data_IF_769437255582
#
_entry.id   IF_769437255582
#
_cell.length_a   1.000
_cell.length_b   1.000
_cell.length_c   1.000
_cell.angle_alpha   90.00
_cell.angle_beta   90.00
_cell.angle_gamma   90.00
#
_symmetry.space_group_name_H-M   'P 1'
#
loop_
_entity.id
_entity.type
_entity.pdbx_description
1 polymer ?
#
# COMPACT_ATOMS: atom_id res chain seq x y z
N UNK A 1 64.17 -17.83 -18.61
CA UNK A 1 62.91 -17.42 -19.33
C UNK A 1 62.14 -16.76 -18.20
N UNK A 2 62.27 -16.35 -16.63
CA UNK A 2 61.48 -15.49 -16.19
C UNK A 2 61.14 -14.12 -16.57
N UNK A 3 61.95 -13.40 -17.45
CA UNK A 3 62.33 -12.21 -17.54
C UNK A 3 60.86 -12.27 -18.68
N UNK A 4 60.68 -12.91 -19.68
CA UNK A 4 59.52 -12.99 -20.76
C UNK A 4 58.21 -12.84 -20.34
N UNK A 5 58.24 -13.67 -18.77
CA UNK A 5 56.74 -14.20 -18.19
C UNK A 5 56.59 -12.93 -17.69
N UNK A 6 57.12 -12.30 -17.01
CA UNK A 6 57.06 -10.66 -16.51
C UNK A 6 56.35 -9.44 -17.40
N UNK A 7 56.82 -9.69 -18.86
CA UNK A 7 56.62 -8.43 -19.39
C UNK A 7 55.28 -8.99 -20.08
N UNK A 8 54.64 -10.32 -20.19
CA UNK A 8 53.37 -10.62 -20.67
C UNK A 8 52.29 -10.37 -19.51
N UNK A 9 52.66 -10.25 -18.28
CA UNK A 9 52.06 -10.08 -17.21
C UNK A 9 51.76 -8.61 -17.18
N UNK A 10 52.46 -7.96 -17.15
CA UNK A 10 52.76 -6.24 -17.48
C UNK A 10 51.39 -5.94 -18.83
N UNK A 11 51.93 -6.25 -19.73
CA UNK A 11 50.49 -5.82 -20.52
C UNK A 11 49.38 -6.47 -20.64
N UNK A 12 49.40 -7.60 -19.82
CA UNK A 12 47.84 -8.02 -19.54
C UNK A 12 47.08 -7.74 -18.90
N UNK A 13 47.41 -6.52 -17.83
CA UNK A 13 46.50 -6.24 -16.59
C UNK A 13 45.68 -4.77 -17.20
N UNK A 14 46.45 -4.00 -17.86
CA UNK A 14 45.99 -2.53 -18.63
C UNK A 14 44.25 -3.17 -19.33
N UNK A 15 44.83 -4.52 -20.49
CA UNK A 15 43.33 -5.24 -21.08
C UNK A 15 41.96 -5.36 -20.30
N UNK A 16 42.45 -5.68 -19.28
CA UNK A 16 41.53 -6.01 -18.35
C UNK A 16 40.67 -5.02 -17.44
N UNK A 17 41.34 -2.99 -17.29
CA UNK A 17 40.21 -2.66 -17.23
C UNK A 17 39.65 -1.68 -17.90
N UNK A 18 40.03 -2.21 -19.50
CA UNK A 18 38.88 -1.25 -20.46
C UNK A 18 37.52 -1.71 -20.71
N UNK A 19 37.60 -3.41 -19.90
CA UNK A 19 36.46 -4.03 -20.18
C UNK A 19 35.30 -3.71 -19.62
N UNK A 20 35.58 -2.85 -18.49
CA UNK A 20 34.50 -2.33 -16.98
C UNK A 20 33.64 -1.51 -17.72
N UNK A 21 33.90 -0.51 -18.87
CA UNK A 21 32.54 0.17 -19.41
C UNK A 21 31.56 -0.19 -19.86
N UNK A 22 31.04 -1.16 -19.82
CA UNK A 22 30.02 -2.15 -20.45
C UNK A 22 29.18 -2.62 -19.56
N UNK A 23 29.88 -2.86 -18.11
CA UNK A 23 29.28 -3.69 -17.29
C UNK A 23 28.55 -2.92 -16.20
N UNK A 24 27.12 -2.91 -16.94
CA UNK A 24 25.91 -2.24 -15.87
C UNK A 24 24.59 -2.72 -16.27
N UNK A 25 23.31 -2.54 -15.83
CA UNK A 25 22.00 -2.67 -16.88
C UNK A 25 21.97 -2.06 -17.79
N UNK A 26 21.73 -3.28 -18.63
CA UNK A 26 21.43 -3.05 -20.50
C UNK A 26 20.27 -3.49 -20.61
N UNK A 27 19.77 -1.89 -21.75
CA UNK A 27 18.22 -2.25 -21.84
C UNK A 27 18.32 -0.87 -23.08
N UNK A 28 17.74 -1.44 -23.87
CA UNK A 28 18.02 -0.56 -25.05
C UNK A 28 16.38 -0.54 -25.71
N UNK A 29 15.86 -1.11 -24.79
CA UNK A 29 14.16 -0.44 -24.76
C UNK A 29 13.60 0.66 -23.89
N UNK A 30 12.20 1.09 -23.63
CA UNK A 30 11.43 1.82 -22.85
C UNK A 30 11.12 1.78 -21.94
N UNK A 31 11.23 -0.04 -21.30
CA UNK A 31 10.88 -1.03 -20.63
C UNK A 31 11.35 -0.23 -19.09
N UNK A 32 10.76 -0.41 -18.21
CA UNK A 32 11.56 -0.37 -16.63
C UNK A 32 12.26 -1.64 -16.02
N UNK A 33 13.46 -1.61 -16.33
CA UNK A 33 14.57 -2.79 -15.77
C UNK A 33 13.61 -3.00 -13.95
N UNK A 34 13.67 -1.85 -13.61
CA UNK A 34 13.49 -1.62 -11.98
C UNK A 34 11.79 -1.45 -11.93
N UNK A 35 10.97 -3.07 -11.67
CA UNK A 35 9.60 -2.88 -11.40
C UNK A 35 9.52 -2.47 -9.77
N UNK A 36 8.41 -2.01 -9.79
CA UNK A 36 7.72 -1.46 -8.40
C UNK A 36 7.35 -3.20 -7.79
N UNK A 37 7.79 -3.49 -6.52
CA UNK A 37 7.31 -4.87 -5.68
C UNK A 37 6.99 -4.32 -4.75
N UNK A 38 5.47 -4.83 -4.37
CA UNK A 38 4.38 -4.61 -3.19
C UNK A 38 4.61 -5.86 -2.21
N UNK A 39 4.81 -5.42 -1.28
CA UNK A 39 5.17 -6.79 -0.05
C UNK A 39 3.72 -6.43 1.02
N UNK A 40 3.00 -7.52 1.28
CA UNK A 40 2.12 -7.19 2.30
C UNK A 40 2.19 -7.79 3.38
N UNK A 41 1.84 -7.58 4.26
CA UNK A 41 1.74 -8.50 5.95
C UNK A 41 0.45 -8.42 6.35
N UNK A 42 -0.25 -9.28 6.72
CA UNK A 42 -1.56 -9.08 7.25
C UNK A 42 -1.55 -9.91 8.61
N UNK A 43 -1.51 -9.83 9.89
CA UNK A 43 -1.81 -9.52 11.25
C UNK A 43 -2.69 -9.76 11.73
N UNK A 44 -2.64 -10.44 12.62
CA UNK A 44 -4.54 -11.03 12.87
C UNK A 44 -4.41 -10.99 14.37
N UNK A 45 -5.55 -11.02 14.98
CA UNK A 45 -6.26 -10.55 16.20
C UNK A 45 -7.45 -11.66 16.18
N UNK A 46 -7.05 -12.49 17.33
CA UNK A 46 -8.66 -13.07 17.36
C UNK A 46 -9.22 -12.55 18.47
N UNK A 47 -10.48 -11.72 18.60
CA UNK A 47 -11.38 -12.01 20.07
C UNK A 47 -12.75 -12.46 20.12
N UNK A 48 -13.10 -12.65 21.50
CA UNK A 48 -14.42 -13.35 21.96
C UNK A 48 -15.55 -12.52 21.22
N UNK A 49 -16.33 -13.11 21.18
CA UNK A 49 -18.06 -12.48 21.10
C UNK A 49 -18.61 -12.93 21.66
N UNK A 50 -19.44 -12.14 22.51
CA UNK A 50 -20.63 -11.91 23.07
C UNK A 50 -22.01 -11.62 22.43
N UNK A 51 -23.14 -12.03 22.58
CA UNK A 51 -24.71 -11.69 21.81
C UNK A 51 -24.22 -11.25 20.91
N UNK A 52 -24.77 -9.61 20.56
CA UNK A 52 -24.42 -9.03 19.34
C UNK A 52 -23.18 -8.46 19.22
N UNK A 53 -22.02 -8.75 19.95
CA UNK A 53 -20.53 -7.68 19.89
C UNK A 53 -19.28 -8.05 20.14
N UNK A 54 -18.51 -7.37 20.66
CA UNK A 54 -17.51 -7.95 21.34
C UNK A 54 -17.73 -8.39 22.82
N UNK A 55 -16.80 -9.30 23.43
CA UNK A 55 -16.81 -9.78 24.79
C UNK A 55 -16.62 -9.15 25.61
N UNK A 56 -16.91 -8.50 26.72
CA UNK A 56 -16.42 -7.76 27.94
C UNK A 56 -14.69 -7.47 27.70
N UNK A 57 -14.11 -6.61 27.63
CA UNK A 57 -12.72 -6.32 27.54
C UNK A 57 -11.99 -6.75 26.45
N UNK A 58 -12.80 -6.94 25.37
CA UNK A 58 -12.24 -7.35 24.34
C UNK A 58 -11.88 -6.13 23.33
N UNK A 59 -12.50 -5.24 23.68
CA UNK A 59 -12.49 -3.79 23.05
C UNK A 59 -11.19 -3.27 23.47
N UNK A 60 -11.03 -3.28 24.71
CA UNK A 60 -9.45 -2.77 25.42
C UNK A 60 -8.72 -3.83 24.50
N UNK A 61 -8.36 -4.78 24.41
CA UNK A 61 -7.60 -5.30 23.86
C UNK A 61 -7.21 -5.40 22.60
N UNK A 62 -7.84 -5.00 21.38
CA UNK A 62 -7.93 -4.76 20.63
C UNK A 62 -7.12 -3.19 20.32
N UNK A 63 -7.70 -2.39 21.05
CA UNK A 63 -7.25 -1.06 21.33
C UNK A 63 -5.92 -0.87 21.82
N UNK A 64 -5.20 -1.87 22.53
CA UNK A 64 -4.07 -1.80 23.05
C UNK A 64 -3.10 -2.45 22.26
N UNK A 65 -3.69 -3.68 21.31
CA UNK A 65 -3.20 -4.55 20.07
C UNK A 65 -2.81 -3.14 19.11
N UNK A 66 -3.98 -2.39 18.73
CA UNK A 66 -3.90 -1.57 16.97
C UNK A 66 -3.00 -0.36 18.10
N UNK A 67 -2.66 0.00 18.94
CA UNK A 67 -1.61 1.07 19.63
C UNK A 67 -0.45 0.57 19.45
N UNK A 68 -0.26 -0.84 19.67
CA UNK A 68 1.31 -1.69 19.67
C UNK A 68 1.55 -1.61 18.75
N UNK A 69 1.06 -1.79 16.99
CA UNK A 69 1.25 -2.02 15.88
C UNK A 69 1.29 -0.79 15.32
N UNK A 70 1.43 0.58 16.13
CA UNK A 70 0.89 1.70 15.29
C UNK A 70 -0.02 1.99 14.27
N UNK A 71 -1.36 1.79 14.48
CA UNK A 71 -2.44 1.49 13.26
C UNK A 71 -2.30 2.99 12.67
N UNK A 72 -1.87 3.06 11.44
CA UNK A 72 -2.01 4.20 10.49
C UNK A 72 -2.64 4.76 9.74
N UNK A 73 -1.78 5.57 8.35
CA UNK A 73 -2.59 5.95 7.41
C UNK A 73 -2.20 4.47 6.35
N UNK A 74 -2.73 3.93 5.87
CA UNK A 74 -2.34 2.68 4.46
C UNK A 74 -2.33 1.78 5.55
N UNK A 75 -3.03 1.20 6.26
CA UNK A 75 -3.09 0.36 7.14
C UNK A 75 -5.01 0.15 6.51
N UNK A 76 -5.09 -1.38 6.09
CA UNK A 76 -6.64 -1.74 5.84
C UNK A 76 -6.67 -2.64 7.10
N UNK A 77 -7.90 -2.74 7.94
CA UNK A 77 -8.65 -3.15 8.72
C UNK A 77 -10.01 -4.25 8.06
N UNK A 78 -10.32 -5.29 7.98
CA UNK A 78 -11.29 -5.92 7.52
C UNK A 78 -11.48 -6.99 8.98
N UNK A 79 -12.55 -7.43 8.63
CA UNK A 79 -13.27 -8.59 9.91
C UNK A 79 -13.54 -9.97 9.12
N UNK A 80 -13.15 -10.78 9.94
CA UNK A 80 -13.18 -12.09 9.51
C UNK A 80 -14.39 -12.79 10.37
N UNK A 81 -15.72 -13.04 10.08
CA UNK A 81 -16.71 -13.43 10.67
C UNK A 81 -17.42 -14.66 10.68
N UNK A 82 -17.20 -15.80 11.10
CA UNK A 82 -17.39 -16.93 10.98
C UNK A 82 -19.45 -17.35 10.62
N UNK A 83 -19.44 -15.99 11.50
CA UNK A 83 -20.75 -16.25 12.01
C UNK A 83 -21.26 -14.55 11.82
N UNK A 84 -21.73 -13.81 10.58
CA UNK A 84 -21.88 -12.29 10.54
C UNK A 84 -23.34 -11.80 11.08
N UNK A 85 -23.52 -12.60 11.99
CA UNK A 85 -24.94 -12.38 12.04
C UNK A 85 -25.03 -11.74 13.52
N UNK A 86 -24.96 -9.77 12.77
CA UNK A 86 -25.06 -8.43 13.32
C UNK A 86 -24.54 -7.51 13.13
N UNK A 87 -24.63 -6.50 13.50
CA UNK A 87 -23.85 -5.16 13.33
C UNK A 87 -22.91 -4.51 14.74
N UNK A 88 -23.15 -5.42 15.98
CA UNK A 88 -22.85 -5.27 16.94
C UNK A 88 -21.06 -5.22 16.96
N UNK A 89 -20.49 -6.23 16.39
CA UNK A 89 -19.05 -6.90 16.20
C UNK A 89 -18.54 -5.33 15.33
N UNK A 90 -18.81 -5.37 14.16
CA UNK A 90 -18.77 -4.14 13.29
C UNK A 90 -18.72 -2.66 13.95
N UNK A 91 -19.45 -2.62 14.64
CA UNK A 91 -19.27 -1.54 15.30
C UNK A 91 -18.12 -0.91 16.55
N UNK A 92 -18.49 -2.03 16.92
CA UNK A 92 -17.57 -1.92 18.20
C UNK A 92 -16.07 -2.08 17.67
N UNK A 93 -15.52 -2.87 16.45
CA UNK A 93 -14.50 -2.58 15.94
C UNK A 93 -14.02 -1.34 15.09
N UNK A 94 -15.44 -0.62 14.38
CA UNK A 94 -15.40 0.67 13.66
C UNK A 94 -15.18 1.51 15.07
N UNK A 95 -15.67 1.46 15.81
CA UNK A 95 -15.25 2.43 17.14
C UNK A 95 -13.81 2.68 17.49
N UNK A 96 -13.19 1.30 17.75
CA UNK A 96 -12.16 1.50 17.67
C UNK A 96 -11.12 2.04 16.60
N UNK A 97 -11.33 1.92 15.45
CA UNK A 97 -10.52 2.06 14.21
C UNK A 97 -10.77 3.32 13.98
N UNK A 98 -12.13 3.99 14.05
CA UNK A 98 -12.40 5.82 14.02
C UNK A 98 -11.68 6.57 14.43
N UNK A 99 -10.69 6.40 15.38
CA UNK A 99 -9.87 6.94 16.50
C UNK A 99 -8.29 7.45 15.36
N UNK A 100 -8.25 6.27 14.39
CA UNK A 100 -7.09 6.24 13.39
C UNK A 100 -7.30 6.83 11.94
N UNK A 101 -8.88 7.35 12.19
CA UNK A 101 -8.86 7.81 10.90
C UNK A 101 -9.62 6.86 10.12
N UNK A 102 -9.46 5.55 10.35
CA UNK A 102 -9.98 4.43 9.59
C UNK A 102 -11.29 3.90 9.06
N UNK A 103 -11.66 3.23 8.25
CA UNK A 103 -12.92 2.43 8.10
C UNK A 103 -12.67 0.84 7.45
N UNK A 104 -13.74 0.29 8.03
CA UNK A 104 -13.74 -1.12 7.78
C UNK A 104 -13.16 -1.10 6.31
N UNK A 105 -12.66 -2.41 5.54
CA UNK A 105 -12.67 -3.13 4.35
C UNK A 105 -13.59 -3.98 4.47
N UNK A 106 -14.44 -4.05 3.12
CA UNK A 106 -15.05 -5.24 2.94
C UNK A 106 -14.25 -6.24 2.31
N UNK A 107 -12.79 -6.27 1.62
CA UNK A 107 -11.36 -7.06 1.58
C UNK A 107 -11.41 -7.39 2.59
N UNK A 108 -11.73 -9.11 3.49
CA UNK A 108 -11.06 -9.72 4.27
C UNK A 108 -9.92 -10.59 3.36
N UNK A 109 -8.93 -10.68 3.91
CA UNK A 109 -7.84 -11.59 3.49
C UNK A 109 -8.21 -13.11 4.08
N UNK A 110 -8.08 -14.04 3.17
CA UNK A 110 -8.01 -15.66 3.33
C UNK A 110 -7.18 -15.96 4.69
N UNK A 111 -7.13 -16.04 5.51
CA UNK A 111 -6.22 -16.21 6.70
C UNK A 111 -5.87 -17.56 6.56
N UNK A 112 -4.89 -18.25 7.17
CA UNK A 112 -4.61 -19.34 6.75
C UNK A 112 -5.19 -20.42 8.17
N UNK A 113 -5.71 -20.10 8.99
CA UNK A 113 -6.47 -20.62 10.22
C UNK A 113 -8.09 -20.15 9.91
N UNK A 114 -8.71 -21.47 9.96
CA UNK A 114 -10.29 -21.02 10.83
C UNK A 114 -10.25 -19.98 11.87
N UNK A 115 -11.56 -19.42 11.80
CA UNK A 115 -11.87 -18.85 12.84
C UNK A 115 -12.87 -20.09 14.06
N UNK A 116 -12.55 -19.67 15.63
CA UNK A 116 -13.01 -20.89 16.17
C UNK A 116 -14.48 -20.18 16.07
N UNK A 117 -15.24 -21.12 16.50
CA UNK A 117 -17.01 -20.51 16.77
C UNK A 117 -16.91 -19.81 17.59
N UNK A 118 -17.35 -18.34 18.27
CA UNK A 118 -17.51 -17.32 18.91
C UNK A 118 -16.54 -16.56 19.17
N UNK A 119 -15.76 -16.48 18.35
CA UNK A 119 -14.99 -15.69 18.05
C UNK A 119 -14.63 -15.03 16.77
N UNK A 120 -14.33 -13.64 16.77
CA UNK A 120 -14.19 -12.97 15.71
C UNK A 120 -12.84 -12.55 14.99
N UNK A 121 -12.47 -12.44 14.12
CA UNK A 121 -10.74 -12.54 13.82
C UNK A 121 -11.13 -10.94 12.83
N UNK A 122 -10.09 -10.03 13.45
CA UNK A 122 -9.55 -8.84 13.05
C UNK A 122 -8.42 -9.03 12.01
N UNK A 123 -8.22 -8.35 10.87
CA UNK A 123 -7.02 -8.58 10.35
C UNK A 123 -6.64 -7.15 9.74
N UNK A 124 -5.65 -6.53 10.27
CA UNK A 124 -4.77 -5.69 9.35
C UNK A 124 -4.04 -5.28 8.70
N UNK A 125 -4.22 -5.27 6.95
CA UNK A 125 -3.12 -5.74 5.94
C UNK A 125 -2.52 -4.38 6.35
N UNK A 126 -1.29 -4.31 5.99
CA UNK A 126 -0.06 -3.56 5.59
C UNK A 126 0.57 -3.81 4.47
N UNK A 127 0.33 -2.54 3.67
CA UNK A 127 1.22 -2.94 1.80
C UNK A 127 2.11 -1.91 2.00
N UNK A 128 2.82 -1.93 1.54
CA UNK A 128 4.42 -1.24 1.30
C UNK A 128 4.83 -1.27 -0.47
N UNK A 129 5.01 -0.49 -1.25
CA UNK A 129 5.44 -0.66 -2.54
C UNK A 129 7.25 -0.33 -2.59
N UNK A 130 7.71 -0.90 -2.88
CA UNK A 130 9.51 -0.69 -3.17
C UNK A 130 9.94 -0.79 -4.35
N UNK A 131 11.18 -0.41 -4.64
CA UNK A 131 11.98 -0.41 -6.05
C UNK A 131 13.43 -0.84 -5.60
N UNK A 132 13.61 -2.83 -5.28
CA UNK A 132 14.13 -3.60 -4.97
C UNK A 132 15.59 -2.93 -6.22
N UNK A 133 17.11 -2.85 -5.83
CA UNK A 133 18.28 -2.26 -6.29
C UNK A 133 18.42 -0.88 -7.42
N UNK A 134 17.35 0.26 -5.84
CA UNK A 134 17.86 1.45 -6.40
C UNK A 134 18.01 2.13 -5.03
N UNK A 135 19.15 3.15 -5.24
CA UNK A 135 19.14 3.78 -7.17
C UNK A 135 19.66 3.28 -7.81
N UNK A 136 20.78 3.22 -9.33
CA UNK A 136 21.53 2.46 -10.05
C UNK A 136 21.85 3.27 -10.93
N UNK A 137 23.24 3.19 -10.69
CA UNK A 137 24.14 3.96 -11.36
C UNK A 137 25.02 3.01 -12.13
N UNK A 138 24.93 2.00 -12.52
CA UNK A 138 26.14 0.72 -13.02
C UNK A 138 26.14 1.26 -14.28
N UNK A 139 25.69 2.14 -14.92
CA UNK A 139 25.94 2.74 -16.34
C UNK A 139 25.91 4.48 -16.21
N UNK A 140 26.96 4.80 -15.94
CA UNK A 140 27.16 6.29 -16.08
C UNK A 140 28.54 6.83 -17.18
N UNK A 141 28.71 6.11 -17.97
CA UNK A 141 29.73 5.94 -18.99
C UNK A 141 28.85 6.56 -20.30
N UNK A 142 29.69 8.16 -20.76
CA UNK A 142 29.50 8.50 -21.94
C UNK A 142 30.62 8.79 -23.00
N UNK A 143 30.65 8.86 -24.34
CA UNK A 143 29.81 8.43 -25.26
C UNK A 143 28.71 6.95 -25.04
N UNK A 144 27.45 6.68 -25.06
CA UNK A 144 26.75 5.61 -25.21
C UNK A 144 26.50 5.29 -26.52
N UNK A 145 27.18 3.94 -27.51
CA UNK A 145 27.01 4.02 -28.78
C UNK A 145 25.92 2.74 -29.09
N UNK A 146 25.28 2.05 -27.90
CA UNK A 146 24.12 1.29 -27.84
C UNK A 146 22.91 1.58 -27.67
N UNK A 147 22.46 2.44 -27.95
CA UNK A 147 21.56 3.59 -27.13
C UNK A 147 20.91 2.77 -26.05
N UNK A 148 21.47 2.40 -25.27
CA UNK A 148 20.83 2.16 -23.83
C UNK A 148 20.07 3.28 -23.43
N UNK A 149 18.83 3.36 -22.37
CA UNK A 149 18.69 3.73 -21.41
C UNK A 149 19.30 4.32 -20.16
N UNK A 150 19.17 5.20 -19.97
CA UNK A 150 20.03 5.23 -18.14
C UNK A 150 19.72 4.45 -17.41
N UNK A 151 20.47 3.53 -16.62
CA UNK A 151 20.30 2.60 -15.23
C UNK A 151 19.34 3.20 -14.54
N UNK A 152 19.72 4.16 -14.70
CA UNK A 152 18.85 4.52 -13.19
C UNK A 152 17.16 5.06 -13.50
N UNK A 153 16.74 4.88 -15.17
CA UNK A 153 15.51 5.07 -15.67
C UNK A 153 14.53 4.68 -14.93
N UNK A 154 14.71 3.56 -14.66
CA UNK A 154 13.52 2.53 -13.80
C UNK A 154 12.89 3.38 -12.67
N UNK A 155 14.05 3.25 -11.95
CA UNK A 155 14.32 3.87 -10.52
C UNK A 155 13.82 5.01 -10.68
N UNK A 156 14.17 6.00 -11.33
CA UNK A 156 13.60 7.90 -10.91
C UNK A 156 12.31 7.84 -11.25
N UNK A 157 11.45 6.68 -12.22
CA UNK A 157 9.95 6.96 -12.37
C UNK A 157 9.54 6.03 -11.13
N UNK A 158 9.69 4.51 -11.34
CA UNK A 158 8.70 3.78 -10.36
C UNK A 158 9.25 4.07 -8.54
N UNK A 159 10.22 4.59 -8.24
CA UNK A 159 10.06 4.94 -6.94
C UNK A 159 9.42 6.24 -6.02
N UNK A 160 9.19 7.57 -7.34
CA UNK A 160 8.40 8.40 -7.10
C UNK A 160 7.16 7.94 -7.22
N UNK A 161 6.57 6.92 -8.05
CA UNK A 161 5.25 5.95 -8.03
C UNK A 161 4.99 5.25 -7.14
N UNK A 162 6.38 4.81 -6.30
CA UNK A 162 5.59 3.75 -5.24
C UNK A 162 5.99 4.62 -3.74
N UNK A 163 6.03 5.32 -3.92
CA UNK A 163 5.68 6.52 -3.20
C UNK A 163 4.47 7.93 -2.96
N UNK A 164 4.14 7.77 -4.29
CA UNK A 164 3.02 8.68 -4.60
C UNK A 164 1.48 7.58 -4.44
N UNK A 165 1.77 6.31 -4.68
CA UNK A 165 0.46 5.54 -4.80
C UNK A 165 0.05 5.51 -3.08
N UNK A 166 -0.95 6.12 -2.92
CA UNK A 166 -1.94 5.97 -1.53
C UNK A 166 -2.54 4.30 -1.04
N UNK A 167 -2.68 3.50 -2.39
CA UNK A 167 -2.83 1.75 -1.71
C UNK A 167 -1.74 1.42 -3.03
N UNK A 168 -0.91 0.38 -2.28
CA UNK A 168 0.40 -0.11 -2.98
C UNK A 168 -0.63 -1.43 -3.73
N UNK A 169 -1.14 -1.93 -3.56
CA UNK A 169 -2.40 -3.05 -4.35
C UNK A 169 -2.59 -2.65 -5.50
N UNK A 170 -3.06 -1.15 -6.04
CA UNK A 170 -3.22 -0.84 -6.98
C UNK A 170 -2.10 -0.99 -7.95
N UNK A 171 -1.03 -1.52 -7.73
CA UNK A 171 0.44 -1.03 -8.81
C UNK A 171 0.24 -2.98 -9.46
N UNK A 172 -0.74 -3.45 -8.42
CA UNK A 172 -1.05 -5.54 -9.04
C UNK A 172 -1.84 -5.81 -9.85
N UNK A 173 -3.16 -5.36 -9.25
CA UNK A 173 -4.24 -5.48 -9.31
C UNK A 173 -5.27 -4.33 -10.47
N UNK A 174 -4.85 -3.43 -10.21
CA UNK A 174 -5.49 -2.10 -10.32
C UNK A 174 -6.94 -1.92 -9.96
N UNK A 175 -7.68 -0.99 -9.20
CA UNK A 175 -8.96 -0.82 -8.71
C UNK A 175 -9.82 -1.08 -9.94
N UNK A 176 -10.74 -1.83 -9.40
CA UNK A 176 -11.99 -2.03 -10.31
C UNK A 176 -12.38 -0.72 -10.55
N UNK A 177 -12.98 0.07 -11.32
CA UNK A 177 -13.14 1.31 -11.30
C UNK A 177 -14.45 1.63 -10.00
N UNK A 178 -14.73 2.28 -9.53
CA UNK A 178 -15.99 2.86 -8.58
C UNK A 178 -17.31 2.61 -9.18
N UNK A 179 -17.89 2.13 -9.02
CA UNK A 179 -19.54 1.99 -9.52
C UNK A 179 -19.89 3.48 -9.58
N UNK A 180 -20.09 3.75 -11.53
CA UNK A 180 -20.36 5.27 -11.43
C UNK A 180 -21.00 6.17 -10.11
N UNK A 181 -20.89 6.82 -10.43
CA UNK A 181 -21.30 8.42 -9.04
C UNK A 181 -22.80 7.70 -9.44
N UNK A 182 -23.73 7.57 -8.19
CA UNK A 182 -25.05 7.52 -8.44
C UNK A 182 -25.68 8.95 -8.94
N UNK A 183 -26.02 9.04 -10.14
CA UNK A 183 -26.71 10.46 -10.73
C UNK A 183 -27.37 10.86 -9.28
N UNK A 184 -28.75 10.54 -8.81
CA UNK A 184 -29.31 10.73 -7.60
C UNK A 184 -28.48 11.32 -6.80
N UNK A 185 -27.32 10.72 -6.36
CA UNK A 185 -26.40 11.48 -4.62
C UNK A 185 -25.58 12.36 -5.47
N UNK A 186 -25.16 12.52 -6.39
CA UNK A 186 -24.29 13.89 -7.31
C UNK A 186 -25.55 14.90 -7.05
N UNK A 187 -26.41 14.94 -7.88
CA UNK A 187 -27.60 15.97 -7.61
C UNK A 187 -28.05 16.08 -6.51
N UNK A 188 -27.80 15.23 -5.73
CA UNK A 188 -28.56 16.18 -4.08
C UNK A 188 -27.49 17.38 -3.66
N UNK A 189 -26.20 16.95 -4.02
CA UNK A 189 -25.19 17.92 -3.22
C UNK A 189 -25.68 19.22 -4.63
N UNK A 190 -25.79 19.30 -5.40
CA UNK A 190 -26.47 20.29 -6.65
C UNK A 190 -27.32 20.86 -6.02
N UNK A 191 -28.46 20.06 -5.66
CA UNK A 191 -29.98 20.79 -5.42
C UNK A 191 -30.04 21.56 -4.18
N UNK A 192 -29.05 20.33 -3.04
CA UNK A 192 -28.75 21.44 -1.78
C UNK A 192 -28.27 22.75 -1.80
N UNK A 193 -27.19 23.02 -2.46
CA UNK A 193 -26.26 24.31 -2.95
C UNK A 193 -27.40 25.00 -3.80
N UNK A 194 -28.44 24.68 -4.71
CA UNK A 194 -29.06 25.42 -5.38
C UNK A 194 -30.28 25.80 -4.16
N UNK A 195 -31.18 24.73 -3.25
CA UNK A 195 -31.99 25.75 -2.62
C UNK A 195 -31.52 26.22 -1.30
N UNK A 196 -30.28 26.00 -1.27
CA UNK A 196 -29.59 26.92 0.30
C UNK A 196 -30.04 27.90 0.20
N UNK A 197 -30.90 28.99 1.09
CA UNK A 197 -31.02 30.13 0.81
C UNK A 197 -29.62 30.97 1.42
N UNK A 198 -29.08 31.95 1.16
CA UNK A 198 -28.18 32.86 1.09
C UNK A 198 -28.45 33.79 2.29
N UNK A 199 -27.80 32.85 3.28
CA UNK A 199 -27.78 33.43 4.70
C UNK A 199 -26.71 34.35 5.04
N UNK A 200 -26.69 35.69 4.46
CA UNK A 200 -25.89 36.89 5.69
C UNK A 200 -25.87 36.62 6.96
N UNK A 201 -24.85 35.57 7.53
CA UNK A 201 -24.66 35.66 8.77
C UNK A 201 -25.64 35.11 9.97
N UNK A 202 -25.48 33.73 9.95
CA UNK A 202 -25.71 33.38 11.53
C UNK A 202 -25.21 31.60 11.40
N UNK A 203 -24.52 31.38 11.69
CA UNK A 203 -24.90 29.55 11.67
C UNK A 203 -25.32 29.05 12.98
N UNK A 204 -26.72 28.47 12.15
CA UNK A 204 -27.33 27.24 13.00
C UNK A 204 -27.31 25.90 12.49
N UNK A 205 -26.04 24.94 12.97
CA UNK A 205 -26.50 23.90 12.47
C UNK A 205 -27.34 23.16 13.44
N UNK A 206 -28.50 22.77 12.55
CA UNK A 206 -29.29 21.66 12.59
C UNK A 206 -28.90 20.41 12.85
N UNK A 207 -28.99 19.80 13.56
CA UNK A 207 -28.45 17.78 13.38
C UNK A 207 -29.88 17.80 13.38
N UNK A 208 -30.39 16.96 12.78
CA UNK A 208 -31.38 16.09 12.72
C UNK A 208 -31.71 14.57 12.18
N UNK A 209 -31.54 13.83 13.07
CA UNK A 209 -31.25 12.71 13.36
C UNK A 209 -32.84 11.95 13.30
N UNK A 210 -33.09 10.83 12.97
CA UNK A 210 -34.17 9.41 12.71
C UNK A 210 -35.27 9.59 11.78
N UNK A 211 -35.11 8.47 10.91
CA UNK A 211 -35.14 6.99 11.57
C UNK A 211 -35.22 6.52 10.18
#
# INVERSE_FOLDING_TARGET
>A
MFKRSILIATTLAPALLVGACSTGTQNRGLESVHQPVVSRTDLVFDASTSGNGLAPGEAQRLAGWMQSLRLGYGDRVAIDDPNPSGNGVRDDVQSQISRYGLLLSDDAPVTGAPVQPGMVRVVVSRMKASVPGCPDFSRVSQPEFESNTSSNQGCSINSNLAAMIANPTDLVRGQPGADVTDPASATKAIDAYRKAPISVGTSQGKSGGSN
#
